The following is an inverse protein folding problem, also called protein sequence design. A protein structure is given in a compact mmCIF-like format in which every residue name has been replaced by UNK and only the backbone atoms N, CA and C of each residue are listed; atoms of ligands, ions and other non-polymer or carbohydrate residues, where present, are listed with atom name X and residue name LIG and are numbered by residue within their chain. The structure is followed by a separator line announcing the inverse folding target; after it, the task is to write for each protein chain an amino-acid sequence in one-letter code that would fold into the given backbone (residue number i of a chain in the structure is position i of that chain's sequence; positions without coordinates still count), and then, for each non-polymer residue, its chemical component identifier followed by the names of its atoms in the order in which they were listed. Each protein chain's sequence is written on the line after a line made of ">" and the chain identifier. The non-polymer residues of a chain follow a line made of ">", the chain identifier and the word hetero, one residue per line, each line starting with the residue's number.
data_IF_687900276162
#
_entry.id   IF_687900276162
#
_cell.length_a   1.000
_cell.length_b   1.000
_cell.length_c   1.000
_cell.angle_alpha   90.00
_cell.angle_beta   90.00
_cell.angle_gamma   90.00
#
_symmetry.space_group_name_H-M   'P 1'
#
loop_
_entity.id
_entity.type
_entity.pdbx_description
1 polymer ?
#
# COMPACT_ATOMS: atom_id res chain seq x y z
N UNK A 1 5.38 29.00 -38.34
CA UNK A 1 6.16 28.23 -38.30
C UNK A 1 6.39 27.76 -37.38
N UNK A 2 5.60 27.24 -36.13
CA UNK A 2 6.62 26.91 -35.05
C UNK A 2 5.11 26.03 -34.38
N UNK A 3 5.84 24.73 -34.01
CA UNK A 3 4.86 23.30 -33.39
C UNK A 3 4.29 23.45 -32.09
N UNK A 4 2.82 23.41 -32.41
CA UNK A 4 1.97 23.35 -30.85
C UNK A 4 2.04 21.55 -30.42
N UNK A 5 1.90 21.32 -29.28
CA UNK A 5 2.50 20.15 -28.91
C UNK A 5 1.31 19.30 -28.96
N UNK A 6 1.42 17.53 -30.03
CA UNK A 6 0.63 16.70 -30.10
C UNK A 6 0.96 15.86 -28.81
N UNK A 7 -0.41 16.34 -27.33
CA UNK A 7 -0.87 15.21 -26.62
C UNK A 7 -2.13 15.42 -26.45
N UNK A 8 -3.07 15.96 -26.80
CA UNK A 8 -4.46 15.95 -26.64
C UNK A 8 -5.57 15.20 -28.05
N UNK A 9 -4.69 14.80 -28.76
CA UNK A 9 -5.59 14.37 -30.25
C UNK A 9 -5.40 12.51 -30.07
N UNK A 10 -4.75 12.11 -29.23
CA UNK A 10 -4.60 10.60 -29.33
C UNK A 10 -5.59 9.98 -28.14
N UNK A 11 -6.31 10.34 -27.73
CA UNK A 11 -7.34 10.03 -26.42
C UNK A 11 -9.21 10.20 -27.36
N UNK A 12 -8.99 11.02 -28.27
CA UNK A 12 -10.58 11.25 -28.83
C UNK A 12 -10.47 9.97 -29.83
N UNK A 13 -9.19 9.49 -31.07
CA UNK A 13 -9.47 8.82 -31.65
C UNK A 13 -9.70 7.17 -31.64
N UNK A 14 -9.81 7.13 -30.54
CA UNK A 14 -10.44 5.20 -30.02
C UNK A 14 -11.71 5.26 -29.78
N UNK A 15 -12.44 6.35 -29.69
CA UNK A 15 -13.72 5.78 -29.28
C UNK A 15 -14.45 5.69 -30.42
N UNK A 16 -14.24 5.72 -31.96
CA UNK A 16 -15.06 5.82 -33.22
C UNK A 16 -15.47 4.77 -33.34
N UNK A 17 -15.09 3.48 -33.04
CA UNK A 17 -15.32 2.15 -33.23
C UNK A 17 -16.53 1.23 -32.74
N UNK A 18 -17.66 2.24 -32.28
CA UNK A 18 -18.86 0.93 -31.75
C UNK A 18 -20.21 1.98 -32.38
N UNK A 19 -20.50 2.06 -33.24
CA UNK A 19 -21.46 2.90 -34.07
C UNK A 19 -22.61 3.24 -32.86
N UNK A 20 -22.74 4.63 -32.85
CA UNK A 20 -24.32 4.97 -32.02
C UNK A 20 -24.24 6.85 -32.39
N UNK A 21 -25.60 7.06 -32.49
CA UNK A 21 -25.25 8.62 -33.44
C UNK A 21 -25.72 9.62 -32.34
N UNK A 22 -24.67 11.29 -32.82
CA UNK A 22 -24.09 11.95 -32.64
C UNK A 22 -25.94 13.28 -32.35
N UNK A 23 -25.76 13.85 -30.80
CA UNK A 23 -26.79 14.62 -31.39
C UNK A 23 -25.55 15.74 -30.75
N UNK A 24 -26.04 17.06 -31.58
CA UNK A 24 -25.43 18.28 -30.86
C UNK A 24 -25.23 19.30 -30.14
N UNK A 25 -24.90 20.08 -29.54
CA UNK A 25 -24.26 21.19 -30.35
C UNK A 25 -23.27 21.91 -28.66
N UNK A 26 -22.04 22.67 -29.05
CA UNK A 26 -21.97 24.19 -29.34
C UNK A 26 -22.53 24.93 -28.24
N UNK A 27 -21.74 24.77 -27.27
CA UNK A 27 -22.36 25.81 -25.93
C UNK A 27 -21.20 25.30 -24.71
N UNK A 28 -19.56 25.82 -25.04
CA UNK A 28 -18.62 25.81 -23.78
C UNK A 28 -17.43 25.98 -23.98
N UNK A 29 -17.26 27.46 -25.08
CA UNK A 29 -16.13 27.92 -25.25
C UNK A 29 -15.61 29.20 -25.40
N UNK A 30 -16.50 29.90 -24.54
CA UNK A 30 -16.53 31.23 -23.89
C UNK A 30 -16.23 31.62 -22.83
N UNK A 31 -15.34 30.90 -21.92
CA UNK A 31 -15.44 30.83 -20.37
C UNK A 31 -13.67 31.21 -20.33
N UNK A 32 -12.47 30.44 -20.93
CA UNK A 32 -11.15 31.11 -20.59
C UNK A 32 -10.56 31.67 -20.94
N UNK A 33 -10.86 33.09 -21.88
CA UNK A 33 -10.04 34.41 -21.94
C UNK A 33 -10.10 35.30 -21.12
N UNK A 34 -9.87 35.36 -20.00
CA UNK A 34 -9.61 36.68 -19.05
C UNK A 34 -8.88 36.56 -17.93
N UNK A 35 -7.64 35.82 -18.03
CA UNK A 35 -6.81 35.95 -16.50
C UNK A 35 -5.16 35.73 -16.47
N UNK A 36 -4.71 35.91 -17.88
CA UNK A 36 -3.09 36.14 -18.37
C UNK A 36 -2.92 37.54 -18.85
N UNK A 37 -2.84 38.59 -17.59
CA UNK A 37 -2.32 39.61 -17.80
C UNK A 37 -2.04 40.66 -16.32
N UNK A 38 -1.29 39.88 -15.69
CA UNK A 38 -0.36 40.57 -14.30
C UNK A 38 0.32 39.76 -13.75
N UNK A 39 1.71 40.05 -13.37
CA UNK A 39 2.68 38.91 -13.04
C UNK A 39 3.82 39.72 -14.32
N UNK A 40 4.47 40.83 -14.07
CA UNK A 40 5.93 40.71 -14.34
C UNK A 40 6.05 42.32 -14.00
N UNK A 41 7.55 42.35 -13.24
CA UNK A 41 7.99 43.30 -12.55
C UNK A 41 7.83 43.07 -10.90
N UNK A 42 8.92 42.66 -10.17
CA UNK A 42 9.18 42.92 -9.16
C UNK A 42 11.24 42.27 -8.99
N UNK A 43 11.89 43.31 -9.09
CA UNK A 43 13.74 42.98 -9.58
C UNK A 43 14.17 42.49 -8.26
N UNK A 44 14.90 41.74 -8.44
CA UNK A 44 15.89 41.28 -7.64
C UNK A 44 17.06 41.81 -6.59
N UNK A 45 17.51 41.53 -5.19
CA UNK A 45 18.32 41.71 -4.53
C UNK A 45 18.78 40.06 -3.52
N UNK A 46 19.54 39.77 -3.45
CA UNK A 46 20.77 39.24 -2.46
C UNK A 46 20.69 38.19 -2.31
N UNK A 47 21.66 37.60 -2.44
CA UNK A 47 22.19 36.25 -1.78
C UNK A 47 21.81 34.75 -1.98
N UNK A 48 21.83 33.97 -3.21
CA UNK A 48 21.87 32.87 -3.67
C UNK A 48 23.11 32.11 -2.46
N UNK A 49 23.48 31.62 -1.70
CA UNK A 49 24.23 30.16 -1.62
C UNK A 49 24.61 29.81 -2.32
N UNK A 50 25.42 28.83 -2.98
CA UNK A 50 25.93 27.89 -3.74
C UNK A 50 25.13 26.58 -3.11
N UNK A 51 24.10 25.99 -4.06
CA UNK A 51 24.12 24.67 -3.85
C UNK A 51 25.13 23.35 -3.85
N UNK A 52 26.19 23.27 -3.38
CA UNK A 52 27.05 22.47 -2.77
C UNK A 52 27.53 22.53 -1.46
N UNK A 53 26.70 23.63 -0.69
CA UNK A 53 26.43 24.14 1.20
C UNK A 53 25.64 23.46 1.70
N UNK A 54 24.77 23.18 0.63
CA UNK A 54 23.15 22.54 1.34
C UNK A 54 23.34 21.22 1.69
N UNK A 55 24.56 20.75 1.98
CA UNK A 55 24.22 18.87 1.83
C UNK A 55 24.89 18.81 3.50
N UNK A 56 25.61 19.59 4.48
CA UNK A 56 25.65 19.13 5.67
C UNK A 56 24.93 19.99 6.73
N UNK A 57 24.45 19.45 7.78
CA UNK A 57 23.89 20.32 9.28
C UNK A 57 24.91 21.04 9.41
N UNK A 58 24.41 22.52 9.89
CA UNK A 58 25.33 23.49 10.94
C UNK A 58 25.12 22.80 11.96
N UNK A 59 25.96 22.43 12.99
CA UNK A 59 25.98 22.51 14.04
C UNK A 59 26.33 20.99 14.93
N UNK A 60 27.76 21.21 15.80
CA UNK A 60 27.92 20.20 16.31
C UNK A 60 26.99 19.38 17.54
N UNK A 61 25.72 20.14 17.68
CA UNK A 61 24.95 19.48 18.96
C UNK A 61 23.35 18.31 18.22
N UNK A 62 24.00 17.59 17.23
CA UNK A 62 22.84 16.51 15.99
C UNK A 62 23.58 15.21 17.41
N UNK A 63 22.66 14.91 17.88
CA UNK A 63 22.36 13.23 18.40
C UNK A 63 22.08 12.06 18.09
N UNK A 64 21.04 12.44 17.33
CA UNK A 64 20.65 11.70 16.39
C UNK A 64 19.52 11.62 15.70
N UNK A 65 19.52 10.97 14.60
CA UNK A 65 18.39 11.22 13.54
C UNK A 65 17.11 9.92 13.43
N UNK A 66 15.82 10.41 12.80
CA UNK A 66 14.94 9.98 13.21
C UNK A 66 14.28 10.06 11.45
N UNK A 67 13.18 9.43 11.33
CA UNK A 67 12.26 9.42 10.14
C UNK A 67 10.91 10.09 10.70
N UNK A 68 9.78 11.12 10.65
CA UNK A 68 8.92 11.34 11.34
C UNK A 68 7.66 9.84 10.55
N UNK A 69 7.04 9.71 11.97
CA UNK A 69 6.14 8.76 11.33
C UNK A 69 4.70 9.33 10.89
N UNK A 70 3.95 10.43 11.00
CA UNK A 70 2.77 11.08 10.98
C UNK A 70 3.53 12.15 10.02
N UNK A 71 2.88 13.26 9.89
CA UNK A 71 2.83 14.79 9.78
C UNK A 71 2.95 15.66 11.00
N UNK A 72 3.87 16.25 11.33
CA UNK A 72 3.91 16.86 12.35
C UNK A 72 3.94 18.35 12.32
N UNK A 73 3.34 19.14 13.13
CA UNK A 73 2.96 20.58 13.45
C UNK A 73 4.69 20.94 14.44
N UNK A 74 6.09 21.26 13.80
CA UNK A 74 6.98 21.54 14.65
C UNK A 74 6.61 22.87 15.34
N UNK A 75 7.24 23.08 16.84
CA UNK A 75 6.77 24.50 18.02
C UNK A 75 7.85 24.79 18.16
N UNK A 76 7.51 26.41 19.39
CA UNK A 76 8.63 26.77 19.53
C UNK A 76 8.46 26.39 20.66
N UNK A 77 8.13 24.95 21.84
CA UNK A 77 8.43 25.08 22.96
C UNK A 77 7.76 23.66 23.01
N UNK A 78 7.92 23.08 24.44
CA UNK A 78 7.57 21.88 24.49
C UNK A 78 6.72 21.68 25.23
N UNK A 79 5.34 21.75 24.24
CA UNK A 79 4.26 21.80 24.77
C UNK A 79 2.94 22.25 23.57
N UNK A 80 1.42 21.87 23.83
CA UNK A 80 0.78 22.34 23.09
C UNK A 80 0.14 23.29 22.57
N UNK A 81 0.76 24.31 23.56
CA UNK A 81 0.55 25.65 24.41
C UNK A 81 0.62 26.80 23.34
N UNK A 82 2.69 25.95 22.74
CA UNK A 82 3.33 26.81 21.35
C UNK A 82 3.27 26.77 20.03
N UNK A 83 2.87 28.04 20.13
CA UNK A 83 2.83 28.41 18.12
C UNK A 83 3.69 27.35 17.56
N UNK A 84 2.82 27.49 16.37
CA UNK A 84 3.99 26.68 15.14
C UNK A 84 4.78 27.75 14.60
N UNK A 85 6.20 26.97 14.56
CA UNK A 85 7.54 27.06 14.25
C UNK A 85 7.49 26.81 12.76
N UNK A 86 6.95 25.54 12.24
CA UNK A 86 7.60 24.58 10.68
C UNK A 86 6.22 23.72 10.89
N UNK A 87 6.17 22.74 10.09
CA UNK A 87 5.78 21.20 9.73
C UNK A 87 6.72 20.36 9.04
N UNK A 88 6.72 19.34 9.29
CA UNK A 88 7.24 18.13 8.85
C UNK A 88 6.16 16.66 8.39
N UNK A 89 6.64 16.32 7.32
CA UNK A 89 5.40 15.26 6.61
C UNK A 89 6.44 13.84 7.14
N UNK A 90 5.10 13.04 6.75
CA UNK A 90 5.61 11.74 7.12
C UNK A 90 7.04 11.13 6.36
N UNK A 91 7.56 10.68 6.09
CA UNK A 91 8.65 10.19 6.34
C UNK A 91 9.89 11.55 6.34
N UNK A 92 9.71 12.23 6.13
CA UNK A 92 10.53 13.40 6.63
C UNK A 92 12.01 13.33 7.40
N UNK A 93 13.14 12.83 6.95
CA UNK A 93 14.45 13.06 8.82
C UNK A 93 14.25 14.01 9.33
N UNK A 94 14.76 14.26 9.81
CA UNK A 94 14.50 14.54 11.29
C UNK A 94 16.31 14.47 12.10
N UNK A 95 16.49 15.39 12.12
CA UNK A 95 17.87 15.80 13.18
C UNK A 95 17.08 16.13 14.66
N UNK A 96 17.73 14.95 15.92
CA UNK A 96 17.05 15.14 16.82
C UNK A 96 18.10 15.79 17.56
N UNK A 97 18.53 17.37 17.89
CA UNK A 97 19.75 17.48 18.83
C UNK A 97 18.74 17.31 20.24
N UNK A 98 18.00 17.15 21.09
CA UNK A 98 17.70 16.79 22.41
C UNK A 98 16.55 15.99 22.38
N UNK A 99 16.80 14.33 22.96
CA UNK A 99 15.72 13.36 22.98
C UNK A 99 15.17 13.75 24.29
N UNK A 100 13.61 14.16 23.86
CA UNK A 100 12.65 14.07 25.18
C UNK A 100 12.03 13.19 25.83
N UNK A 101 10.79 12.84 26.66
CA UNK A 101 10.60 11.65 27.01
C UNK A 101 8.62 11.67 25.90
N UNK A 102 8.02 13.25 26.07
CA UNK A 102 6.86 13.77 25.42
C UNK A 102 6.95 14.75 24.39
N UNK A 103 8.54 15.26 24.56
CA UNK A 103 8.68 16.20 23.06
C UNK A 103 10.30 16.14 23.24
N UNK A 104 10.64 15.87 21.92
CA UNK A 104 12.00 16.49 21.60
C UNK A 104 12.23 17.65 20.44
N UNK A 105 13.05 17.94 20.70
CA UNK A 105 14.08 18.98 20.27
C UNK A 105 14.12 18.54 18.86
N UNK A 106 13.95 18.93 17.70
CA UNK A 106 14.75 18.92 16.19
C UNK A 106 14.62 19.97 15.71
N UNK A 107 16.07 19.55 14.26
CA UNK A 107 15.79 20.76 13.72
C UNK A 107 15.31 19.83 12.17
N UNK A 108 15.06 20.27 11.53
CA UNK A 108 15.31 20.03 10.06
C UNK A 108 15.73 21.20 9.20
N UNK A 109 16.24 20.72 7.51
CA UNK A 109 16.89 21.51 6.42
C UNK A 109 16.24 23.10 6.79
N UNK A 110 14.83 23.46 7.25
CA UNK A 110 14.59 25.48 7.22
C UNK A 110 14.10 25.21 8.63
N UNK A 111 13.97 24.36 9.86
CA UNK A 111 13.56 24.89 11.13
C UNK A 111 14.01 24.19 12.16
N UNK A 112 14.28 24.51 13.28
CA UNK A 112 14.56 23.83 14.49
C UNK A 112 13.02 24.13 15.79
N UNK A 113 12.83 23.06 16.13
CA UNK A 113 11.85 23.52 17.33
C UNK A 113 11.31 22.07 17.90
N UNK A 114 10.32 21.92 18.55
CA UNK A 114 9.98 20.68 19.02
C UNK A 114 9.01 20.04 18.70
N UNK A 115 9.14 18.64 18.28
CA UNK A 115 7.76 17.96 18.02
C UNK A 115 7.35 16.78 18.84
N UNK A 116 6.29 16.15 19.03
CA UNK A 116 5.77 14.76 19.87
C UNK A 116 6.64 13.44 19.39
N UNK A 117 7.72 13.36 20.67
CA UNK A 117 8.40 12.16 20.50
C UNK A 117 8.04 10.88 19.91
N UNK A 118 6.88 10.84 20.14
CA UNK A 118 5.97 9.41 20.25
C UNK A 118 5.77 9.59 18.47
N UNK A 119 6.17 10.34 17.77
CA UNK A 119 5.72 10.48 16.28
C UNK A 119 7.70 10.35 15.54
N UNK A 120 8.56 10.24 16.43
CA UNK A 120 9.94 10.33 15.98
C UNK A 120 10.19 8.54 15.75
N UNK A 121 9.79 7.93 14.45
CA UNK A 121 10.29 6.49 14.25
C UNK A 121 11.80 6.46 13.52
N UNK A 122 12.41 5.35 14.26
CA UNK A 122 13.67 4.66 14.00
C UNK A 122 14.54 5.51 14.04
N UNK A 123 15.10 6.14 15.64
CA UNK A 123 15.49 6.87 16.19
C UNK A 123 17.28 6.37 15.95
N UNK A 124 18.19 6.85 15.73
CA UNK A 124 19.69 6.11 15.46
C UNK A 124 20.39 7.32 15.60
N UNK A 125 21.66 6.95 16.30
CA UNK A 125 22.82 8.07 16.51
C UNK A 125 23.16 8.28 15.82
N UNK A 126 23.75 9.97 15.52
CA UNK A 126 24.18 10.58 14.24
C UNK A 126 25.81 11.04 14.86
N UNK A 127 26.47 10.20 13.86
CA UNK A 127 27.80 10.85 14.16
C UNK A 127 28.16 11.79 13.08
N UNK A 128 28.78 13.52 13.51
CA UNK A 128 29.11 14.09 12.92
C UNK A 128 30.45 14.43 12.29
N UNK A 129 31.48 13.21 12.65
CA UNK A 129 32.74 13.19 11.67
C UNK A 129 32.98 12.71 10.02
N UNK A 130 31.77 11.79 10.27
CA UNK A 130 31.61 10.62 8.90
C UNK A 130 30.17 11.19 8.07
N UNK A 131 29.59 11.62 8.58
CA UNK A 131 28.55 12.02 7.67
C UNK A 131 27.68 10.61 7.43
N UNK A 132 27.65 9.39 8.47
CA UNK A 132 27.08 8.32 7.83
C UNK A 132 25.98 7.95 9.22
N UNK A 133 25.12 7.56 8.72
CA UNK A 133 24.67 6.71 9.60
C UNK A 133 24.67 5.68 10.57
N UNK A 134 25.14 5.52 11.62
CA UNK A 134 26.01 4.30 12.22
C UNK A 134 25.08 3.38 12.52
N UNK A 135 25.38 2.19 11.76
CA UNK A 135 24.68 0.48 12.13
C UNK A 135 24.41 0.13 13.35
N UNK A 136 23.12 -0.44 13.63
CA UNK A 136 22.69 -0.78 15.13
C UNK A 136 23.46 -1.18 16.20
N UNK A 137 23.23 0.18 16.98
CA UNK A 137 24.07 0.90 18.41
C UNK A 137 22.33 0.81 18.67
N UNK A 138 22.29 -0.22 19.70
CA UNK A 138 20.82 0.18 20.38
C UNK A 138 20.58 1.38 21.29
N UNK A 139 19.42 1.15 22.00
CA UNK A 139 19.22 2.76 22.44
C UNK A 139 19.95 2.90 23.60
N UNK A 140 20.55 3.69 23.86
CA UNK A 140 21.39 4.19 25.47
C UNK A 140 20.16 3.60 26.30
N UNK A 141 21.11 2.84 27.26
CA UNK A 141 20.11 2.18 28.78
C UNK A 141 19.32 3.19 30.07
N UNK A 142 19.62 4.38 29.55
CA UNK A 142 18.54 5.44 30.24
C UNK A 142 17.32 5.61 29.55
N UNK A 143 16.90 4.89 27.66
CA UNK A 143 15.35 5.38 27.87
C UNK A 143 15.14 4.12 27.83
N UNK A 144 15.46 2.94 27.71
CA UNK A 144 15.30 1.43 28.26
C UNK A 144 14.50 2.07 29.68
N UNK A 145 14.98 2.27 30.58
CA UNK A 145 14.21 2.12 31.73
C UNK A 145 13.26 3.27 31.85
N UNK A 146 13.13 4.23 31.34
CA UNK A 146 12.16 5.29 31.45
C UNK A 146 10.63 4.96 30.48
N UNK A 147 10.90 4.17 29.37
CA UNK A 147 9.88 3.80 28.82
C UNK A 147 9.34 2.53 29.74
N UNK A 148 9.26 1.96 30.60
CA UNK A 148 8.72 1.19 31.48
C UNK A 148 8.15 1.77 32.81
N UNK A 149 8.23 2.85 33.33
CA UNK A 149 8.01 3.88 33.80
C UNK A 149 7.06 4.87 33.44
N UNK A 150 6.64 5.21 32.25
CA UNK A 150 5.69 6.50 31.97
C UNK A 150 4.41 5.30 31.38
N UNK A 151 3.19 5.24 31.95
CA UNK A 151 2.06 4.24 31.93
C UNK A 151 1.69 4.83 30.37
N UNK A 152 2.27 4.66 29.43
CA UNK A 152 1.38 4.62 27.94
C UNK A 152 0.68 3.49 27.88
N UNK A 153 -0.67 3.63 27.40
CA UNK A 153 -1.58 2.76 27.22
C UNK A 153 -1.14 1.88 26.28
N UNK A 154 -1.70 0.60 25.60
CA UNK A 154 -1.33 -0.48 25.14
C UNK A 154 -2.26 0.34 24.08
N UNK A 155 -1.89 0.28 23.14
CA UNK A 155 -2.37 0.95 21.69
C UNK A 155 -2.61 0.06 21.10
N UNK A 156 -3.76 -1.23 20.31
CA UNK A 156 -4.48 -1.74 19.35
C UNK A 156 -4.37 -1.40 18.08
N UNK A 157 -3.06 -1.58 17.39
CA UNK A 157 -2.77 -1.61 16.21
C UNK A 157 -3.11 -2.48 14.88
N UNK A 158 -2.68 -3.94 15.85
CA UNK A 158 -3.17 -4.99 14.52
C UNK A 158 -3.44 -6.58 15.26
N UNK A 159 -4.58 -7.01 14.64
CA UNK A 159 -5.10 -8.26 15.03
C UNK A 159 -3.95 -9.24 14.55
N UNK A 160 -3.33 -10.45 14.70
CA UNK A 160 -2.50 -11.26 14.02
C UNK A 160 -2.19 -12.45 14.99
N UNK A 161 -2.20 -13.92 14.39
CA UNK A 161 -2.09 -15.06 14.63
C UNK A 161 -1.15 -16.04 14.97
N UNK A 162 -0.81 -16.54 15.81
CA UNK A 162 0.60 -17.19 15.94
C UNK A 162 0.23 -18.33 14.67
N UNK A 163 1.30 -18.18 13.91
CA UNK A 163 1.79 -19.86 12.68
C UNK A 163 2.02 -21.11 12.91
N UNK A 164 3.15 -20.71 14.39
CA UNK A 164 3.50 -21.69 15.22
C UNK A 164 3.75 -21.41 16.52
N UNK A 165 3.66 -22.41 17.29
CA UNK A 165 3.96 -22.05 18.61
C UNK A 165 5.04 -21.47 19.09
N UNK A 166 5.07 -19.86 19.81
CA UNK A 166 5.89 -19.31 20.09
C UNK A 166 5.77 -18.35 21.47
N UNK A 167 6.89 -17.91 22.05
CA UNK A 167 6.62 -17.13 23.26
C UNK A 167 6.68 -15.50 22.98
N UNK A 168 5.78 -15.41 24.34
CA UNK A 168 5.33 -13.76 24.31
C UNK A 168 6.81 -13.49 25.82
N UNK A 169 7.84 -12.84 24.79
CA UNK A 169 9.38 -12.49 25.93
C UNK A 169 8.94 -10.83 27.13
N UNK A 170 9.66 -10.76 27.54
CA UNK A 170 9.56 -9.88 28.41
C UNK A 170 10.46 -8.53 27.97
N UNK A 171 11.62 -8.48 26.78
CA UNK A 171 12.16 -7.62 25.92
C UNK A 171 12.34 -8.59 24.58
N UNK A 172 12.93 -7.39 23.36
CA UNK A 172 13.05 -8.07 22.08
C UNK A 172 14.20 -8.80 21.84
N UNK A 173 14.15 -10.37 22.67
CA UNK A 173 15.55 -11.10 22.86
C UNK A 173 15.13 -12.22 22.91
N UNK A 174 15.34 -12.77 22.24
CA UNK A 174 15.04 -14.53 22.34
C UNK A 174 16.05 -15.04 23.61
N UNK A 175 17.08 -14.29 24.39
CA UNK A 175 17.16 -15.06 25.51
C UNK A 175 16.40 -14.39 27.13
N UNK A 176 15.69 -13.37 26.75
CA UNK A 176 14.80 -12.71 27.86
C UNK A 176 13.72 -13.62 28.40
N UNK A 177 12.97 -13.22 29.46
CA UNK A 177 12.57 -14.07 30.37
C UNK A 177 11.44 -14.44 29.66
N UNK A 178 10.41 -15.55 29.34
CA UNK A 178 9.10 -15.78 28.89
C UNK A 178 8.20 -15.75 30.18
N UNK A 179 7.30 -14.30 29.34
CA UNK A 179 6.14 -13.96 30.13
C UNK A 179 4.50 -14.73 29.58
N UNK A 180 4.48 -15.47 28.49
CA UNK A 180 3.56 -16.80 28.33
C UNK A 180 3.80 -17.47 27.47
N UNK A 181 3.08 -18.66 27.32
CA UNK A 181 3.54 -19.75 25.84
C UNK A 181 1.94 -19.37 24.77
N UNK A 182 2.42 -19.42 23.70
CA UNK A 182 1.11 -18.77 22.57
C UNK A 182 1.62 -19.86 21.83
N UNK A 183 -0.46 -21.07 22.08
CA UNK A 183 0.12 -21.77 20.86
C UNK A 183 -0.70 -21.55 19.76
N UNK A 184 -0.22 -22.80 18.56
CA UNK A 184 -0.56 -22.01 17.31
C UNK A 184 -2.11 -21.67 17.66
N UNK A 185 -1.93 -20.80 16.20
CA UNK A 185 -3.47 -20.19 15.32
C UNK A 185 -4.41 -19.54 16.93
N UNK A 186 -3.40 -19.35 18.00
CA UNK A 186 -3.99 -18.28 18.89
C UNK A 186 -3.64 -16.58 18.04
N UNK A 187 -5.13 -16.08 18.76
CA UNK A 187 -4.79 -14.64 18.87
C UNK A 187 -3.91 -13.89 19.39
N UNK A 188 -3.06 -12.89 18.79
CA UNK A 188 -2.43 -11.82 19.86
C UNK A 188 -2.82 -10.31 18.94
N UNK A 189 -2.70 -9.46 20.01
CA UNK A 189 -2.85 -8.30 19.55
C UNK A 189 -1.35 -7.55 19.30
N UNK A 190 -1.66 -6.93 18.50
CA UNK A 190 -0.16 -6.25 18.55
C UNK A 190 -0.12 -4.70 18.29
N UNK A 191 0.31 -4.23 18.96
CA UNK A 191 0.79 -2.61 18.95
C UNK A 191 1.57 -2.03 17.91
N UNK A 192 2.71 -2.22 17.61
CA UNK A 192 3.55 -2.27 16.60
C UNK A 192 4.76 -2.79 17.07
N UNK A 193 5.37 -2.23 15.61
CA UNK A 193 6.23 -3.87 15.07
C UNK A 193 7.70 -2.55 14.93
N UNK A 194 8.42 -3.53 15.70
CA UNK A 194 10.02 -3.24 15.85
C UNK A 194 11.00 -4.28 15.06
N UNK A 195 11.72 -3.89 14.31
CA UNK A 195 12.38 -5.25 13.38
C UNK A 195 11.54 -6.16 12.97
N UNK A 196 12.53 -7.66 13.82
CA UNK A 196 12.12 -8.71 14.39
C UNK A 196 10.82 -9.20 15.21
N UNK A 197 10.97 -7.91 16.35
CA UNK A 197 9.75 -8.26 16.68
C UNK A 197 8.76 -7.51 16.62
N UNK A 198 7.45 -7.37 17.84
CA UNK A 198 6.10 -6.32 17.83
C UNK A 198 6.05 -6.68 18.99
N UNK A 199 5.65 -5.13 19.71
CA UNK A 199 5.10 -5.43 21.22
C UNK A 199 3.69 -5.82 21.08
N UNK A 200 2.96 -6.88 21.94
CA UNK A 200 1.65 -7.59 21.13
C UNK A 200 1.14 -7.90 23.08
N UNK A 201 0.08 -8.00 23.35
CA UNK A 201 -1.04 -8.34 24.41
C UNK A 201 -1.39 -10.03 24.02
N UNK A 202 -1.06 -10.64 24.93
CA UNK A 202 -1.66 -12.36 24.77
C UNK A 202 -2.34 -12.53 25.75
N UNK A 203 -3.71 -12.70 26.07
CA UNK A 203 -4.40 -13.10 27.65
C UNK A 203 -4.60 -12.08 28.51
N UNK A 204 -4.27 -10.86 28.53
CA UNK A 204 -4.28 -9.56 29.57
C UNK A 204 -2.41 -9.44 30.03
N UNK A 205 -1.01 -9.97 28.90
CA UNK A 205 -0.04 -9.95 29.62
C UNK A 205 0.84 -9.14 28.42
N UNK A 206 1.47 -8.45 28.49
CA UNK A 206 2.15 -7.61 27.30
C UNK A 206 3.64 -7.80 27.40
N UNK A 207 4.21 -7.90 26.27
CA UNK A 207 5.57 -8.30 25.51
C UNK A 207 5.69 -8.17 24.05
N UNK A 208 7.26 -8.86 24.05
CA UNK A 208 7.55 -8.88 22.82
C UNK A 208 7.60 -10.58 22.29
N UNK A 209 6.82 -10.15 20.55
CA UNK A 209 6.97 -11.36 20.16
C UNK A 209 7.31 -11.52 18.91
N UNK A 210 8.40 -12.58 18.26
CA UNK A 210 8.78 -12.41 17.21
C UNK A 210 7.74 -12.71 15.64
N UNK A 211 8.14 -10.98 15.11
CA UNK A 211 7.23 -11.32 13.65
C UNK A 211 6.75 -12.52 12.81
N UNK A 212 7.97 -12.94 12.64
CA UNK A 212 7.74 -14.18 11.62
C UNK A 212 7.04 -15.12 12.27
N UNK A 213 7.13 -15.57 13.15
CA UNK A 213 5.96 -16.21 14.17
C UNK A 213 4.57 -15.90 13.89
N UNK A 214 4.09 -15.02 13.29
CA UNK A 214 2.60 -14.28 13.18
C UNK A 214 2.06 -14.15 11.86
N UNK A 215 0.81 -14.64 11.18
CA UNK A 215 0.59 -14.75 10.19
C UNK A 215 -0.96 -13.92 10.53
N UNK A 216 -1.41 -13.77 9.17
CA UNK A 216 -3.08 -13.05 9.04
C UNK A 216 -3.35 -11.68 9.93
N UNK A 217 -2.38 -10.74 9.32
CA UNK A 217 -2.14 -9.32 10.24
C UNK A 217 -3.53 -8.87 9.58
N UNK A 218 -4.35 -8.38 10.59
CA UNK A 218 -5.69 -7.44 9.91
C UNK A 218 -5.08 -6.02 10.47
N UNK A 219 -5.54 -4.90 10.26
CA UNK A 219 -5.66 -3.47 11.18
C UNK A 219 -6.44 -3.53 11.63
N UNK A 220 -6.53 -3.27 13.85
CA UNK A 220 -7.21 -2.71 13.63
C UNK A 220 -7.55 -0.87 13.75
N UNK A 221 -6.59 -0.52 14.10
CA UNK A 221 -6.50 0.84 13.33
C UNK A 221 -6.11 1.05 12.14
N UNK A 222 -6.62 1.34 11.17
CA UNK A 222 -5.89 1.79 10.01
C UNK A 222 -4.93 2.43 9.65
N UNK A 223 -4.63 3.09 10.73
CA UNK A 223 -3.57 4.03 10.90
C UNK A 223 -1.86 3.55 11.42
N UNK A 224 -1.93 2.47 12.17
CA UNK A 224 -0.95 1.31 12.43
C UNK A 224 -0.04 1.34 11.73
N UNK A 225 0.42 1.57 10.44
CA UNK A 225 0.95 1.58 9.43
C UNK A 225 1.33 0.13 8.92
N UNK A 226 2.33 -0.30 8.13
CA UNK A 226 2.46 -1.01 6.95
C UNK A 226 1.78 -2.79 7.62
N UNK A 227 1.34 -3.45 6.60
CA UNK A 227 1.04 -4.85 7.54
C UNK A 227 2.30 -5.79 7.13
N UNK A 228 2.72 -6.19 8.07
CA UNK A 228 3.96 -7.12 7.78
C UNK A 228 3.76 -7.95 6.57
N UNK A 229 4.51 -8.14 5.81
CA UNK A 229 4.28 -9.64 4.44
C UNK A 229 3.31 -8.47 3.29
N UNK A 230 3.24 -7.64 3.75
CA UNK A 230 2.41 -6.66 2.55
C UNK A 230 3.26 -6.10 1.37
N UNK A 231 3.38 -5.91 0.67
CA UNK A 231 4.56 -5.46 -1.01
C UNK A 231 3.55 -4.24 -1.28
N UNK A 232 3.99 -3.34 -1.32
CA UNK A 232 3.47 -2.25 -2.28
C UNK A 232 4.10 -1.85 -3.28
N UNK A 233 3.12 -1.82 -4.40
CA UNK A 233 3.69 -1.42 -5.74
C UNK A 233 3.63 0.13 -6.37
N UNK A 234 4.95 0.67 -6.19
CA UNK A 234 4.94 2.17 -6.34
C UNK A 234 4.03 2.33 -7.58
N UNK A 235 3.71 1.95 -9.07
CA UNK A 235 3.67 2.09 -10.25
C UNK A 235 2.56 0.77 -10.68
N UNK A 236 1.67 1.83 -12.12
CA UNK A 236 1.10 0.85 -12.71
C UNK A 236 1.83 1.11 -14.23
N UNK A 237 2.05 0.03 -15.01
CA UNK A 237 2.44 -0.46 -16.77
C UNK A 237 1.22 -0.49 -17.58
N UNK A 238 1.45 -0.46 -18.45
CA UNK A 238 0.69 -0.36 -19.48
C UNK A 238 1.76 -1.27 -20.63
N UNK A 239 1.95 -2.71 -21.10
CA UNK A 239 2.35 -3.20 -22.00
C UNK A 239 2.02 -3.04 -23.59
N UNK A 240 2.54 -2.58 -24.37
CA UNK A 240 3.07 -1.92 -25.82
C UNK A 240 2.44 -2.82 -27.21
N UNK A 241 3.05 -4.40 -26.24
CA UNK A 241 3.57 -5.66 -27.62
C UNK A 241 3.10 -6.85 -26.24
N UNK A 242 2.50 -7.76 -27.31
CA UNK A 242 2.68 -9.47 -26.31
C UNK A 242 4.06 -9.67 -25.67
N UNK A 243 4.09 -9.45 -24.26
CA UNK A 243 5.30 -9.54 -23.26
C UNK A 243 5.06 -10.42 -22.72
N UNK A 244 6.53 -11.30 -22.38
CA UNK A 244 6.39 -12.27 -21.41
C UNK A 244 7.21 -11.57 -19.79
N UNK A 245 6.81 -12.29 -19.03
CA UNK A 245 6.66 -12.06 -17.41
C UNK A 245 7.65 -13.14 -17.20
N UNK A 246 8.89 -12.44 -17.39
CA UNK A 246 10.11 -13.78 -16.69
C UNK A 246 10.41 -13.60 -15.47
N UNK A 247 10.58 -14.55 -14.90
CA UNK A 247 10.79 -15.20 -13.59
C UNK A 247 12.23 -14.11 -12.99
N UNK A 248 11.85 -13.38 -12.18
CA UNK A 248 13.25 -12.90 -11.53
C UNK A 248 14.37 -12.69 -10.95
N UNK A 249 14.17 -14.22 -9.89
CA UNK A 249 14.67 -15.21 -9.26
C UNK A 249 15.39 -16.39 -10.56
N UNK A 250 15.50 -16.17 -11.86
CA UNK A 250 16.17 -17.31 -12.41
C UNK A 250 17.59 -16.54 -12.24
N UNK A 251 18.76 -17.20 -12.45
CA UNK A 251 20.51 -16.93 -12.18
C UNK A 251 20.55 -17.56 -13.65
N UNK A 252 19.74 -17.51 -14.83
CA UNK A 252 20.47 -18.11 -15.73
C UNK A 252 20.06 -16.87 -17.05
N UNK A 253 21.03 -17.08 -18.03
CA UNK A 253 21.16 -16.23 -19.00
C UNK A 253 20.02 -15.99 -19.92
N UNK A 254 19.29 -17.06 -19.68
CA UNK A 254 17.67 -17.38 -20.29
C UNK A 254 16.46 -17.42 -19.60
N UNK A 255 15.99 -16.56 -18.60
CA UNK A 255 14.99 -16.62 -17.40
C UNK A 255 13.65 -17.12 -18.19
N UNK A 256 13.25 -18.13 -17.06
CA UNK A 256 12.18 -18.75 -17.08
C UNK A 256 10.80 -18.19 -17.53
N UNK A 257 10.47 -18.47 -18.84
CA UNK A 257 8.75 -17.23 -19.12
C UNK A 257 7.75 -17.62 -18.03
N UNK A 258 7.25 -17.47 -16.69
CA UNK A 258 6.36 -17.58 -16.17
C UNK A 258 4.69 -17.33 -16.63
N UNK A 259 5.04 -16.29 -17.58
CA UNK A 259 3.24 -15.93 -18.29
C UNK A 259 3.75 -14.81 -19.21
N UNK A 260 2.87 -15.36 -21.19
CA UNK A 260 2.74 -14.34 -21.78
C UNK A 260 1.83 -13.32 -21.43
N UNK A 261 1.96 -12.11 -21.65
CA UNK A 261 0.53 -11.06 -21.61
C UNK A 261 0.62 -10.49 -22.60
N UNK A 262 -0.89 -9.94 -22.99
CA UNK A 262 -1.15 -9.31 -24.26
C UNK A 262 -0.90 -7.47 -24.40
N UNK A 263 -0.51 -7.33 -25.32
CA UNK A 263 -0.64 -5.60 -25.45
C UNK A 263 -1.67 -5.20 -24.92
N UNK A 264 -1.80 -4.05 -23.99
CA UNK A 264 -2.73 -3.22 -23.05
C UNK A 264 -2.70 -3.79 -22.10
N UNK A 265 -2.59 -4.89 -21.75
CA UNK A 265 -2.11 -5.72 -20.25
C UNK A 265 -1.73 -4.25 -18.97
N UNK A 266 -2.91 -4.03 -18.00
CA UNK A 266 -2.29 -3.13 -17.38
C UNK A 266 -1.47 -4.13 -16.24
N UNK A 267 -0.74 -3.67 -15.76
CA UNK A 267 0.08 -4.80 -14.28
C UNK A 267 0.71 -3.30 -13.16
N UNK A 268 0.68 -4.31 -11.91
CA UNK A 268 1.36 -3.40 -11.27
C UNK A 268 2.64 -3.67 -10.76
N UNK A 269 4.03 -2.76 -10.88
CA UNK A 269 5.06 -2.88 -10.81
C UNK A 269 5.99 -1.75 -9.92
N UNK A 270 7.29 -2.35 -9.29
CA UNK A 270 8.33 -2.09 -8.76
C UNK A 270 8.65 -0.60 -9.83
N UNK A 271 9.44 0.36 -9.18
CA UNK A 271 9.92 1.10 -10.22
C UNK A 271 11.65 0.33 -10.73
N UNK A 272 11.81 0.66 -12.14
CA UNK A 272 12.97 -0.09 -12.88
C UNK A 272 14.17 -0.20 -11.49
N UNK A 273 14.58 -1.47 -12.11
CA UNK A 273 15.95 -1.39 -11.21
C UNK A 273 17.20 -0.62 -12.00
N UNK A 274 18.64 -0.48 -12.31
CA UNK A 274 19.42 -0.19 -13.23
C UNK A 274 19.53 -0.86 -14.74
N UNK A 275 18.83 -1.88 -14.70
CA UNK A 275 18.95 -2.90 -16.02
C UNK A 275 17.23 -2.72 -16.71
N UNK A 276 16.88 -1.28 -15.67
CA UNK A 276 15.27 -1.54 -16.29
C UNK A 276 14.11 -2.72 -16.36
N UNK A 277 14.44 -3.31 -15.19
CA UNK A 277 13.76 -4.21 -15.33
C UNK A 277 12.91 -3.61 -14.41
N UNK A 278 11.43 -4.02 -14.56
CA UNK A 278 9.94 -3.56 -14.15
C UNK A 278 9.70 -5.13 -13.07
N UNK A 279 10.02 -4.84 -11.91
CA UNK A 279 9.77 -6.00 -11.38
C UNK A 279 7.62 -6.06 -10.77
N UNK A 280 7.10 -7.28 -10.79
CA UNK A 280 5.73 -7.66 -11.14
C UNK A 280 5.49 -8.78 -10.08
N UNK A 281 4.40 -8.19 -9.13
CA UNK A 281 4.12 -9.53 -8.72
C UNK A 281 3.76 -10.75 -9.81
N UNK A 282 4.01 -12.38 -9.55
CA UNK A 282 3.86 -13.22 -10.13
C UNK A 282 3.46 -14.56 -8.78
N UNK A 283 2.11 -14.60 -8.61
CA UNK A 283 1.94 -15.38 -7.47
C UNK A 283 2.55 -15.83 -6.31
N UNK A 284 2.98 -16.44 -6.20
CA UNK A 284 4.10 -16.52 -4.61
C UNK A 284 5.61 -16.42 -5.07
N UNK A 285 5.98 -15.90 -6.26
CA UNK A 285 7.30 -15.46 -6.76
C UNK A 285 6.98 -13.82 -7.43
N UNK A 286 8.67 -13.53 -7.66
CA UNK A 286 8.46 -11.92 -8.70
C UNK A 286 9.06 -12.27 -10.07
N UNK A 287 8.14 -11.89 -10.98
CA UNK A 287 7.84 -11.51 -12.05
C UNK A 287 9.08 -10.22 -12.50
N UNK A 288 9.41 -10.07 -14.10
CA UNK A 288 9.72 -9.06 -14.57
C UNK A 288 9.30 -8.63 -16.18
N UNK A 289 9.09 -7.80 -16.44
CA UNK A 289 9.05 -7.11 -18.14
C UNK A 289 10.42 -5.95 -17.86
N UNK A 290 10.85 -5.88 -19.32
CA UNK A 290 11.47 -4.81 -19.62
C UNK A 290 10.99 -3.49 -19.49
N UNK A 291 11.77 -2.32 -19.61
CA UNK A 291 11.23 -1.00 -20.34
C UNK A 291 10.47 -1.06 -21.51
N UNK A 292 11.19 -1.91 -22.66
CA UNK A 292 10.88 -1.65 -24.05
C UNK A 292 10.00 -2.73 -23.97
N UNK A 293 8.98 -3.00 -23.02
CA UNK A 293 7.33 -3.87 -23.02
C UNK A 293 6.88 -2.56 -22.91
N UNK A 294 7.05 -1.15 -21.87
CA UNK A 294 5.89 -0.51 -21.16
C UNK A 294 5.68 0.89 -22.37
N UNK A 295 4.38 0.59 -22.62
CA UNK A 295 3.75 1.87 -23.29
C UNK A 295 3.32 3.01 -22.62
N UNK A 296 3.25 2.77 -21.02
CA UNK A 296 2.79 4.36 -20.52
C UNK A 296 2.84 3.31 -18.73
N UNK A 297 3.14 4.65 -17.93
CA UNK A 297 3.46 4.58 -16.16
C UNK A 297 2.40 5.59 -15.51
N UNK A 298 1.86 4.75 -14.61
CA UNK A 298 1.17 6.08 -13.85
C UNK A 298 1.12 5.34 -12.49
N UNK A 299 1.88 6.71 -11.75
CA UNK A 299 2.72 6.34 -10.37
C UNK A 299 1.65 6.56 -9.21
N UNK A 300 1.66 5.55 -8.40
CA UNK A 300 0.67 5.62 -7.47
C UNK A 300 1.28 6.76 -6.23
N UNK A 301 0.37 7.89 -6.11
CA UNK A 301 0.10 8.89 -5.39
C UNK A 301 0.31 8.44 -3.87
N UNK A 302 0.97 9.01 -3.02
CA UNK A 302 0.52 8.66 -1.51
C UNK A 302 -1.06 9.38 -0.93
N UNK A 303 -1.35 8.65 -0.15
CA UNK A 303 -2.78 8.84 0.02
C UNK A 303 -3.49 10.25 0.25
N UNK A 304 -2.18 10.68 1.58
CA UNK A 304 -2.34 11.97 2.06
C UNK A 304 -2.15 13.06 1.00
N UNK A 305 -1.36 13.07 -0.06
CA UNK A 305 -0.48 13.92 -1.04
C UNK A 305 -2.26 13.54 -2.03
N UNK A 306 -2.68 12.52 -2.41
CA UNK A 306 -3.75 12.68 -3.59
C UNK A 306 -4.25 13.21 -4.12
N UNK A 307 -4.57 13.71 -5.16
CA UNK A 307 -5.53 14.65 -5.65
C UNK A 307 -6.67 14.03 -6.09
N UNK A 308 -7.80 14.45 -6.44
CA UNK A 308 -8.78 13.81 -7.39
C UNK A 308 -8.26 13.53 -9.09
N UNK A 309 -9.15 12.07 -9.01
CA UNK A 309 -8.28 11.28 -10.46
C UNK A 309 -7.12 10.63 -9.74
N UNK A 310 -5.94 10.83 -8.80
CA UNK A 310 -5.04 10.43 -8.81
C UNK A 310 -5.01 9.04 -8.06
N UNK A 311 -3.93 8.02 -8.79
CA UNK A 311 -4.27 6.81 -8.35
C UNK A 311 -3.48 6.45 -6.72
N UNK A 312 -4.01 6.01 -5.83
CA UNK A 312 -3.66 5.81 -4.51
C UNK A 312 -2.95 4.39 -4.09
N UNK A 313 -3.23 3.51 -4.81
CA UNK A 313 -3.03 1.86 -4.72
C UNK A 313 -3.53 0.91 -5.64
N UNK A 314 -2.71 -0.07 -6.23
CA UNK A 314 -2.85 -0.80 -7.43
C UNK A 314 -2.66 -2.05 -6.84
N UNK A 315 -3.18 -3.45 -7.67
CA UNK A 315 -2.41 -4.77 -7.41
C UNK A 315 -2.98 -5.35 -8.27
N UNK A 316 -1.91 -6.74 -8.47
CA UNK A 316 -2.04 -7.56 -10.08
C UNK A 316 -2.27 -9.10 -9.43
N UNK A 317 -3.64 -9.65 -10.09
CA UNK A 317 -2.65 -11.02 -9.88
C UNK A 317 -2.97 -11.43 -11.38
N UNK A 318 -2.84 -13.22 -11.26
CA UNK A 318 -2.85 -14.03 -12.55
C UNK A 318 -3.45 -15.23 -13.11
N UNK A 319 -4.44 -15.16 -13.41
CA UNK A 319 -5.02 -16.25 -13.43
C UNK A 319 -5.32 -16.93 -15.30
N UNK A 320 -5.82 -18.08 -15.32
CA UNK A 320 -4.94 -19.12 -16.44
C UNK A 320 -6.22 -19.11 -17.75
N UNK A 321 -5.55 -18.99 -18.39
CA UNK A 321 -6.12 -18.78 -19.94
C UNK A 321 -5.40 -19.58 -20.96
N UNK A 322 -6.12 -19.77 -21.83
CA UNK A 322 -5.76 -21.01 -23.07
C UNK A 322 -6.27 -22.47 -22.77
N UNK A 323 -6.72 -22.60 -21.66
CA UNK A 323 -7.71 -23.81 -21.21
C UNK A 323 -9.26 -23.65 -21.72
N UNK A 324 -9.29 -24.22 -22.84
CA UNK A 324 -10.60 -24.44 -24.01
C UNK A 324 -11.40 -25.41 -23.11
N UNK A 325 -11.41 -25.79 -21.52
CA UNK A 325 -12.93 -26.68 -21.27
C UNK A 325 -13.96 -25.47 -20.98
N UNK A 326 -15.32 -25.95 -20.76
CA UNK A 326 -16.73 -24.96 -20.13
C UNK A 326 -16.19 -24.65 -18.79
N UNK A 327 -15.58 -25.09 -17.91
CA UNK A 327 -15.30 -25.04 -16.60
C UNK A 327 -14.18 -23.57 -16.26
N UNK A 328 -13.22 -23.61 -17.54
CA UNK A 328 -12.19 -22.66 -17.21
C UNK A 328 -12.66 -21.80 -18.18
N UNK A 329 -13.49 -21.69 -18.97
CA UNK A 329 -14.33 -20.24 -19.42
C UNK A 329 -15.20 -19.89 -18.56
N UNK A 330 -16.41 -20.08 -17.91
CA UNK A 330 -17.00 -20.05 -17.00
C UNK A 330 -16.19 -19.32 -15.99
N UNK A 331 -15.00 -20.17 -15.73
CA UNK A 331 -14.08 -18.97 -14.65
C UNK A 331 -13.93 -17.67 -15.03
N UNK A 332 -13.31 -17.64 -16.28
CA UNK A 332 -13.04 -16.57 -16.66
C UNK A 332 -13.79 -15.55 -17.27
N UNK A 333 -15.47 -16.37 -17.69
CA UNK A 333 -16.83 -15.09 -17.09
C UNK A 333 -16.54 -14.55 -15.68
N UNK A 334 -16.70 -15.64 -14.89
CA UNK A 334 -17.01 -15.24 -13.19
C UNK A 334 -16.08 -14.17 -13.41
N UNK A 335 -14.76 -14.40 -13.23
CA UNK A 335 -13.55 -13.15 -13.15
C UNK A 335 -14.43 -11.71 -13.88
N UNK A 336 -14.63 -11.81 -15.31
CA UNK A 336 -15.24 -10.38 -15.53
C UNK A 336 -16.47 -10.53 -15.15
N UNK A 337 -17.15 -10.95 -14.94
CA UNK A 337 -18.37 -10.20 -14.42
C UNK A 337 -18.56 -9.98 -12.75
N UNK A 338 -17.87 -10.52 -11.98
CA UNK A 338 -17.66 -9.70 -10.78
C UNK A 338 -16.71 -8.43 -10.99
N UNK A 339 -15.88 -8.64 -11.81
CA UNK A 339 -15.00 -6.72 -11.63
C UNK A 339 -15.86 -5.99 -11.92
N UNK A 340 -16.22 -6.36 -12.87
CA UNK A 340 -17.75 -5.08 -14.09
C UNK A 340 -19.05 -4.76 -12.96
N UNK A 341 -19.15 -5.75 -12.19
CA UNK A 341 -19.77 -5.29 -10.69
C UNK A 341 -19.21 -4.15 -9.73
N UNK A 342 -17.96 -4.57 -9.87
CA UNK A 342 -17.24 -3.93 -8.43
C UNK A 342 -16.70 -2.18 -9.17
N UNK A 343 -15.93 -2.68 -10.28
CA UNK A 343 -15.47 -1.22 -11.03
C UNK A 343 -16.42 -0.04 -11.29
N UNK A 344 -15.94 0.82 -10.94
CA UNK A 344 -16.66 2.21 -10.90
C UNK A 344 -17.43 2.07 -9.65
N UNK A 345 -17.59 1.21 -8.65
CA UNK A 345 -18.34 1.79 -7.19
C UNK A 345 -16.96 2.94 -6.35
N UNK A 346 -17.72 3.66 -6.38
CA UNK A 346 -17.04 4.83 -5.56
C UNK A 346 -17.87 4.65 -4.05
N UNK A 347 -17.18 4.55 -2.81
CA UNK A 347 -17.33 4.49 -1.45
C UNK A 347 -16.94 5.95 -0.73
N UNK A 348 -17.80 6.55 -0.10
CA UNK A 348 -17.63 7.42 0.50
C UNK A 348 -17.07 7.21 1.75
N UNK A 349 -16.09 8.63 2.44
CA UNK A 349 -15.67 8.62 3.82
C UNK A 349 -16.84 7.71 4.89
N UNK A 350 -16.13 6.89 5.31
CA UNK A 350 -17.06 6.45 6.82
C UNK A 350 -17.94 5.58 5.93
N UNK A 351 -18.54 5.17 4.89
CA UNK A 351 -19.39 4.13 4.50
C UNK A 351 -18.60 2.80 4.21
N UNK A 352 -19.62 1.91 4.58
CA UNK A 352 -18.99 0.34 4.26
C UNK A 352 -19.70 -0.27 2.68
N UNK A 353 -18.38 -0.50 2.16
CA UNK A 353 -18.84 -1.36 1.13
C UNK A 353 -18.68 -3.16 1.42
N UNK A 354 -19.66 -3.90 1.37
CA UNK A 354 -19.64 -5.01 1.47
C UNK A 354 -19.50 -6.02 0.18
N UNK A 355 -18.96 -6.72 0.01
CA UNK A 355 -18.62 -7.57 -1.60
C UNK A 355 -19.33 -8.54 -1.68
N UNK A 356 -19.78 -9.38 -1.07
CA UNK A 356 -21.17 -9.71 -1.41
C UNK A 356 -22.38 -9.38 -1.55
N UNK A 357 -22.57 -8.12 -1.16
CA UNK A 357 -23.85 -7.16 -1.49
C UNK A 357 -23.56 -7.11 -3.11
N UNK A 358 -22.76 -6.59 -3.22
CA UNK A 358 -22.43 -6.17 -4.79
C UNK A 358 -22.13 -7.56 -5.69
N UNK A 359 -21.49 -8.17 -5.56
CA UNK A 359 -21.74 -9.42 -6.41
C UNK A 359 -21.89 -10.63 -6.13
N UNK A 360 -22.53 -10.63 -5.21
CA UNK A 360 -23.72 -12.21 -4.78
C UNK A 360 -25.00 -12.14 -5.37
N UNK A 361 -26.03 -12.51 -5.19
CA UNK A 361 -25.32 -13.91 -4.65
C UNK A 361 -25.17 -14.97 -6.56
N UNK A 362 -23.95 -15.87 -5.79
CA UNK A 362 -23.42 -16.56 -7.00
C UNK A 362 -24.28 -18.19 -7.78
N UNK A 363 -25.45 -17.46 -8.50
CA UNK A 363 -26.42 -18.40 -9.42
C UNK A 363 -26.14 -17.88 -10.84
N UNK A 364 -26.75 -19.19 -11.51
CA UNK A 364 -26.94 -19.41 -13.03
C UNK A 364 -27.90 -17.93 -13.06
N UNK A 365 -28.86 -17.81 -12.61
CA UNK A 365 -29.82 -16.36 -12.63
C UNK A 365 -29.07 -15.38 -12.79
N UNK A 366 -28.04 -15.01 -11.83
CA UNK A 366 -26.84 -14.37 -11.47
C UNK A 366 -26.03 -13.39 -12.75
N UNK A 367 -26.01 -14.62 -13.65
CA UNK A 367 -25.25 -14.67 -14.99
C UNK A 367 -23.89 -15.58 -14.67
N UNK A 368 -23.92 -15.95 -13.23
CA UNK A 368 -22.78 -16.82 -13.22
C UNK A 368 -22.38 -18.07 -13.77
N UNK A 369 -21.29 -19.00 -13.92
CA UNK A 369 -21.25 -20.20 -15.06
C UNK A 369 -20.52 -21.24 -13.64
N UNK A 370 -20.99 -22.27 -13.91
CA UNK A 370 -20.28 -23.36 -13.28
C UNK A 370 -18.44 -22.63 -13.65
N UNK A 371 -17.62 -23.19 -12.67
CA UNK A 371 -16.38 -23.46 -12.68
C UNK A 371 -15.86 -24.20 -11.46
N UNK A 372 -14.56 -24.30 -11.24
CA UNK A 372 -13.78 -24.57 -10.19
C UNK A 372 -14.07 -24.18 -8.55
N UNK A 373 -14.37 -24.08 -7.48
CA UNK A 373 -14.61 -23.53 -6.47
C UNK A 373 -13.78 -24.20 -5.70
N UNK A 374 -13.25 -23.70 -4.00
CA UNK A 374 -12.53 -23.85 -3.41
C UNK A 374 -13.67 -24.31 -2.17
N UNK A 375 -14.60 -25.63 -2.37
CA UNK A 375 -14.97 -25.92 -1.18
C UNK A 375 -14.98 -27.43 -1.04
N UNK A 376 -15.22 -27.61 0.36
CA UNK A 376 -14.81 -29.09 0.94
C UNK A 376 -15.34 -30.11 0.34
N UNK A 377 -17.11 -29.53 0.06
CA UNK A 377 -17.65 -30.76 -0.50
C UNK A 377 -17.79 -30.63 -2.01
N UNK A 378 -17.62 -29.90 -2.81
CA UNK A 378 -17.51 -29.71 -4.00
C UNK A 378 -17.12 -29.55 -5.18
N UNK A 379 -16.51 -30.23 -5.85
CA UNK A 379 -15.17 -29.38 -6.86
C UNK A 379 -15.55 -28.67 -7.85
N UNK A 380 -17.27 -27.85 -8.15
CA UNK A 380 -17.51 -27.30 -9.28
C UNK A 380 -18.76 -26.65 -8.60
N UNK A 381 -18.97 -25.11 -8.90
CA UNK A 381 -20.15 -24.35 -8.42
C UNK A 381 -20.42 -22.87 -9.41
N UNK A 382 -21.23 -22.48 -9.07
CA UNK A 382 -21.46 -21.17 -9.33
C UNK A 382 -20.32 -19.98 -8.85
N UNK A 383 -20.15 -19.28 -9.46
CA UNK A 383 -19.34 -18.44 -9.19
C UNK A 383 -17.54 -18.69 -8.77
N UNK A 384 -17.26 -20.12 -9.45
CA UNK A 384 -15.89 -20.03 -9.21
C UNK A 384 -15.02 -19.09 -9.70
N UNK A 385 -14.23 -18.10 -9.31
CA UNK A 385 -13.14 -16.89 -9.70
C UNK A 385 -13.14 -15.64 -8.99
N UNK A 386 -14.12 -16.19 -8.13
CA UNK A 386 -15.07 -14.84 -7.15
C UNK A 386 -13.41 -14.43 -6.35
N UNK A 387 -13.29 -15.23 -5.89
CA UNK A 387 -12.70 -15.22 -4.94
C UNK A 387 -10.97 -14.72 -4.91
N UNK A 388 -10.51 -14.63 -6.59
CA UNK A 388 -9.56 -14.27 -6.56
C UNK A 388 -10.15 -12.86 -7.14
N UNK A 389 -11.05 -12.06 -7.22
CA UNK A 389 -11.71 -10.96 -7.58
C UNK A 389 -11.18 -10.03 -6.22
N UNK A 390 -11.71 -10.71 -5.47
CA UNK A 390 -11.88 -9.99 -3.77
C UNK A 390 -10.52 -10.11 -2.89
N UNK A 391 -9.68 -11.50 -3.53
CA UNK A 391 -8.21 -11.38 -2.98
C UNK A 391 -7.13 -9.76 -3.74
N UNK A 392 -7.65 -9.59 -4.80
CA UNK A 392 -7.06 -8.51 -5.37
C UNK A 392 -7.33 -7.23 -5.40
N UNK A 393 -8.91 -7.51 -4.85
CA UNK A 393 -9.00 -6.09 -4.17
C UNK A 393 -9.07 -5.93 -2.49
N UNK A 394 -8.87 -7.14 -1.90
CA UNK A 394 -8.23 -6.78 -0.64
C UNK A 394 -6.63 -6.51 -0.61
N UNK A 395 -6.21 -6.93 -1.62
CA UNK A 395 -4.29 -6.61 -1.24
C UNK A 395 -4.39 -5.12 -2.07
N UNK A 396 -5.15 -4.87 -2.83
CA UNK A 396 -5.29 -3.49 -3.11
C UNK A 396 -5.67 -2.18 -2.18
N UNK A 397 -6.62 -2.92 -1.51
CA UNK A 397 -7.34 -2.29 -0.15
C UNK A 397 -6.37 -1.82 0.94
N UNK A 398 -5.05 -2.95 1.94
CA UNK A 398 -4.77 -2.72 2.69
C UNK A 398 -3.09 -2.05 2.60
N UNK A 399 -2.95 -1.79 0.88
CA UNK A 399 -2.02 -0.67 1.00
C UNK A 399 -1.87 0.70 1.28
N UNK A 400 -3.41 1.17 1.45
CA UNK A 400 -4.09 2.86 2.07
C UNK A 400 -4.45 2.30 3.43
N UNK A 401 -4.17 3.23 4.71
CA UNK A 401 -5.69 3.10 5.27
C UNK A 401 -6.88 2.81 5.59
N UNK A 402 -7.39 1.65 4.90
CA UNK A 402 -8.73 1.55 4.76
C UNK A 402 -8.54 0.54 5.69
N UNK A 403 -9.90 0.55 6.63
CA UNK A 403 -9.87 -0.82 7.45
C UNK A 403 -11.55 -1.93 7.13
N UNK A 404 -10.74 -2.86 7.17
CA UNK A 404 -11.44 -4.26 7.08
C UNK A 404 -11.60 -4.91 7.62
N UNK A 405 -13.01 -4.65 8.00
CA UNK A 405 -13.82 -5.21 9.44
C UNK A 405 -14.16 -6.20 9.80
N UNK A 406 -14.87 -6.74 7.98
CA UNK A 406 -14.21 -8.56 8.42
C UNK A 406 -14.08 -8.82 7.09
N UNK A 407 -13.35 -10.28 7.32
CA UNK A 407 -12.32 -10.96 6.26
C UNK A 407 -12.70 -12.55 6.27
N UNK A 408 -12.90 -13.54 5.87
CA UNK A 408 -12.54 -14.78 5.47
C UNK A 408 -11.21 -15.12 4.83
N UNK A 409 -10.33 -15.55 5.20
CA UNK A 409 -9.76 -16.64 4.23
C UNK A 409 -9.67 -17.89 4.11
N UNK A 410 -9.46 -18.41 2.90
CA UNK A 410 -9.23 -19.65 2.57
C UNK A 410 -8.81 -20.54 3.40
N UNK A 411 -9.12 -21.98 3.63
CA UNK A 411 -8.15 -22.80 4.54
C UNK A 411 -7.00 -22.85 4.80
N UNK A 412 -6.55 -23.39 5.55
CA UNK A 412 -4.87 -23.44 5.91
C UNK A 412 -3.59 -23.60 4.90
N UNK A 413 -4.11 -23.63 3.65
CA UNK A 413 -3.03 -23.20 2.68
C UNK A 413 -3.14 -22.54 1.79
N UNK A 414 -4.17 -21.21 2.10
CA UNK A 414 -4.48 -20.14 1.49
C UNK A 414 -4.90 -20.47 -0.09
N UNK A 415 -5.18 -19.16 -0.77
CA UNK A 415 -5.38 -19.05 -2.29
C UNK A 415 -3.68 -19.66 -3.18
N UNK A 416 -3.64 -20.35 -3.84
CA UNK A 416 -2.48 -20.59 -4.69
C UNK A 416 -1.72 -19.25 -5.23
N UNK A 417 -2.68 -18.68 -5.67
CA UNK A 417 -2.34 -17.07 -6.94
C UNK A 417 -1.60 -15.90 -5.94
N UNK A 418 -1.84 -16.52 -4.04
CA UNK A 418 -1.17 -15.64 -3.37
C UNK A 418 -0.51 -16.32 -2.03
N UNK A 419 0.16 -15.02 -1.15
CA UNK A 419 0.95 -15.82 -0.20
C UNK A 419 -0.32 -15.61 0.85
N UNK A 420 0.15 -17.05 1.90
CA UNK A 420 -1.01 -17.03 2.75
C UNK A 420 -1.19 -16.03 3.94
N UNK A 421 -2.10 -15.87 4.10
CA UNK A 421 -2.94 -15.00 4.97
C UNK A 421 -3.50 -13.57 4.29
N UNK A 422 -3.08 -13.53 3.39
CA UNK A 422 -3.33 -12.18 2.37
C UNK A 422 -4.47 -12.51 1.11
N UNK A 423 -5.06 -13.81 1.75
CA UNK A 423 -6.65 -14.12 0.22
C UNK A 423 -7.41 -13.37 1.27
N UNK A 424 -8.73 -13.28 0.83
CA UNK A 424 -10.32 -13.00 1.12
C UNK A 424 -10.76 -13.59 0.33
N UNK A 425 -11.69 -14.60 0.93
CA UNK A 425 -12.52 -15.59 0.37
C UNK A 425 -14.16 -14.91 0.22
N UNK A 426 -14.77 -15.30 -0.77
CA UNK A 426 -16.38 -14.79 -0.97
C UNK A 426 -17.62 -15.93 -0.91
N UNK A 427 -18.57 -15.94 -0.75
CA UNK A 427 -19.06 -17.25 -0.84
C UNK A 427 -20.90 -16.82 0.38
N UNK A 428 -21.01 -18.23 0.31
CA UNK A 428 -22.54 -18.18 1.12
C UNK A 428 -22.13 -18.20 2.31
N UNK A 429 -22.98 -17.36 3.40
CA UNK A 429 -23.48 -17.56 5.09
C UNK A 429 -22.42 -16.25 5.30
N UNK A 430 -21.36 -16.71 6.11
CA UNK A 430 -20.37 -15.84 6.96
C UNK A 430 -18.72 -15.63 5.86
N UNK A 431 -18.94 -16.19 4.88
CA UNK A 431 -17.60 -15.97 3.95
C UNK A 431 -17.48 -14.63 3.06
N UNK A 432 -17.53 -13.61 3.85
CA UNK A 432 -17.57 -12.39 3.04
C UNK A 432 -16.18 -11.77 3.38
N UNK A 433 -15.79 -10.32 2.80
CA UNK A 433 -15.46 -9.22 2.81
C UNK A 433 -16.06 -8.35 2.99
N UNK A 434 -15.97 -7.29 4.33
CA UNK A 434 -16.72 -6.17 4.53
C UNK A 434 -15.72 -4.88 4.33
N UNK A 435 -15.60 -3.52 4.48
CA UNK A 435 -14.53 -2.58 4.87
C UNK A 435 -15.24 -1.67 4.90
N UNK A 436 -14.91 -0.54 5.79
CA UNK A 436 -14.80 0.94 5.56
C UNK A 436 -13.93 1.80 5.02
N UNK A 437 -14.09 2.66 4.00
CA UNK A 437 -12.94 3.70 3.31
C UNK A 437 -13.06 4.94 5.02
N UNK A 438 -11.83 4.46 5.40
CA UNK A 438 -11.21 5.32 6.38
C UNK A 438 -10.50 6.53 6.16
N UNK A 439 -10.52 6.66 4.79
CA UNK A 439 -9.88 7.49 4.02
C UNK A 439 -10.74 8.97 4.17
N UNK A 440 -9.95 10.54 4.45
CA UNK A 440 -10.74 11.65 4.43
C UNK A 440 -11.19 11.95 3.03
N UNK A 441 -11.81 10.96 2.04
CA UNK A 441 -11.88 11.71 0.85
C UNK A 441 -12.94 10.16 -0.06
N UNK A 442 -13.43 10.64 -0.87
CA UNK A 442 -14.32 9.04 -1.51
C UNK A 442 -13.32 8.33 -2.21
N UNK A 443 -13.45 7.37 -2.22
CA UNK A 443 -12.63 6.27 -3.38
C UNK A 443 -13.38 5.67 -4.20
N UNK A 444 -12.73 5.52 -5.69
CA UNK A 444 -13.00 4.50 -6.78
C UNK A 444 -12.34 3.33 -6.96
N UNK A 445 -12.70 2.45 -7.66
CA UNK A 445 -12.25 1.19 -8.22
C UNK A 445 -12.39 1.09 -9.62
N UNK A 446 -11.19 0.75 -9.93
CA UNK A 446 -11.14 0.27 -11.36
C UNK A 446 -10.86 -0.97 -11.34
N UNK A 447 -11.39 -1.80 -12.24
CA UNK A 447 -10.73 -3.13 -12.72
C UNK A 447 -9.95 -3.14 -14.19
N UNK A 448 -8.74 -3.26 -14.04
CA UNK A 448 -8.39 -4.22 -15.50
C UNK A 448 -8.75 -5.74 -15.79
N UNK A 449 -8.58 -6.25 -17.18
CA UNK A 449 -8.78 -7.37 -17.21
C UNK A 449 -8.20 -7.29 -18.71
N UNK A 450 -7.06 -8.49 -18.60
CA UNK A 450 -6.73 -8.90 -20.09
C UNK A 450 -6.13 -10.45 -20.26
N UNK A 451 -7.05 -11.24 -20.54
CA UNK A 451 -6.24 -12.12 -20.60
C UNK A 451 -5.73 -13.23 -19.32
N UNK A 452 -6.02 -13.34 -18.50
CA UNK A 452 -5.27 -13.88 -17.41
C UNK A 452 -4.47 -12.85 -16.60
N UNK A 453 -4.61 -11.75 -16.85
CA UNK A 453 -4.50 -10.66 -15.84
C UNK A 453 -5.17 -10.03 -15.45
N UNK A 454 -5.28 -9.76 -14.00
CA UNK A 454 -6.35 -9.06 -12.81
C UNK A 454 -5.77 -7.91 -12.17
N UNK A 455 -5.91 -6.56 -12.62
CA UNK A 455 -5.57 -5.27 -11.80
C UNK A 455 -6.55 -5.03 -10.89
N UNK A 456 -6.29 -4.34 -10.12
CA UNK A 456 -7.54 -3.65 -9.16
C UNK A 456 -6.47 -2.47 -8.75
N UNK A 457 -7.53 -1.08 -9.24
CA UNK A 457 -7.01 0.00 -8.83
C UNK A 457 -7.87 0.51 -7.72
N UNK A 458 -6.70 1.87 -6.83
CA UNK A 458 -8.00 2.26 -6.58
C UNK A 458 -7.53 4.01 -6.36
N UNK A 459 -8.63 4.71 -6.81
CA UNK A 459 -8.43 6.27 -7.54
C UNK A 459 -8.99 6.95 -6.12
N UNK A 460 -8.36 8.02 -5.84
CA UNK A 460 -9.35 9.29 -5.19
C UNK A 460 -10.16 9.56 -6.11
N UNK A 461 -11.36 9.56 -5.58
CA UNK A 461 -12.77 10.39 -6.32
C UNK A 461 -12.78 11.82 -6.06
N UNK A 462 -13.43 12.01 -7.19
CA UNK A 462 -13.69 13.70 -7.46
C UNK A 462 -14.55 13.96 -6.38
#
# INVERSE_FOLDING_TARGET
>A
MTAFPLRLLSLLLLMTLLGQPLISTAEEADFMAEDTAQLAEVQDDSDALSSQEMLQPPSDDVRYVSTATSALKIRKGPGMNYNGAGQIRMGDLVYILELGPEWSKIRTLRTTGYVRTQYLGDIREYDPVSGTVGGDAGLPQEVSQNMEAGGSEFKRGYKAYAVRATLLKDKPDAYSATRANIRIYDEVIVSHILGDWCYAEYKGRTGYILNETLFKWDRIDPYAGPIPGNIVYPTMAFVKRTTDILDYKSKSKNPKVLKTINPGSAICVEKPDEQGHYKTPYWRTTGYITQDDIAYTMDVVPYDQAQAGDLISVMTTYYAVGIHTLQYQGRNWNIYLSTSMISGSVVQPGDQFNVNKCIGPYRKSTGYKPAPIASPTALWGYGGGTCQVNTTLYNTLIQVPILVNHRKVHANSGAKYFLKGFDAAVGGGDINMIFTNTLPYPIRFNFFISDGVLTCCIFRAA
#
